data_IF_192344239262
#
_entry.id   IF_192344239262
#
_cell.length_a   1.000
_cell.length_b   1.000
_cell.length_c   1.000
_cell.angle_alpha   90.00
_cell.angle_beta   90.00
_cell.angle_gamma   90.00
#
_symmetry.space_group_name_H-M   'P 1'
#
loop_
_entity.id
_entity.type
_entity.pdbx_description
1 polymer ?
#
# COMPACT_ATOMS: atom_id res chain seq x y z
N UNK A 1 -15.18 -7.39 -8.76
CA UNK A 1 -16.42 -8.54 -9.20
C UNK A 1 -17.88 -8.09 -8.55
N UNK A 2 -18.98 -8.02 -9.39
CA UNK A 2 -20.39 -7.53 -8.63
C UNK A 2 -21.13 -8.92 -8.37
N UNK A 3 -21.18 -9.65 -6.80
CA UNK A 3 -21.49 -11.06 -6.02
C UNK A 3 -23.32 -10.70 -5.90
N UNK A 4 -23.52 -11.35 -7.46
CA UNK A 4 -24.68 -11.15 -7.37
C UNK A 4 -25.20 -12.30 -7.03
N UNK A 5 -26.45 -12.36 -6.74
CA UNK A 5 -27.43 -13.68 -6.01
C UNK A 5 -26.85 -14.90 -6.92
N UNK A 6 -26.44 -15.52 -6.60
CA UNK A 6 -25.91 -17.27 -6.56
C UNK A 6 -26.76 -18.24 -5.69
N UNK A 7 -27.39 -18.98 -5.97
CA UNK A 7 -27.22 -20.20 -5.52
C UNK A 7 -26.50 -21.08 -5.17
N UNK A 8 -26.30 -21.35 -3.60
CA UNK A 8 -25.04 -22.14 -3.02
C UNK A 8 -25.76 -23.26 -2.89
N UNK A 9 -25.33 -24.57 -2.57
CA UNK A 9 -26.22 -25.74 -2.46
C UNK A 9 -26.45 -26.39 -1.22
N UNK A 10 -25.61 -25.06 -0.21
CA UNK A 10 -25.98 -25.27 1.13
C UNK A 10 -26.15 -23.72 1.71
N UNK A 11 -26.53 -23.41 3.05
CA UNK A 11 -26.77 -21.95 3.34
C UNK A 11 -25.51 -21.08 3.64
N UNK A 12 -25.69 -20.10 3.04
CA UNK A 12 -24.26 -19.11 3.15
C UNK A 12 -24.50 -17.76 3.64
N UNK A 13 -24.62 -17.19 4.73
CA UNK A 13 -24.57 -16.05 5.43
C UNK A 13 -23.84 -15.01 4.30
N UNK A 14 -25.20 -14.37 3.64
CA UNK A 14 -25.00 -12.61 2.90
C UNK A 14 -25.67 -11.72 3.12
N UNK A 15 -25.38 -10.65 2.96
CA UNK A 15 -26.72 -9.79 3.41
C UNK A 15 -27.67 -9.77 2.27
N UNK A 16 -27.87 -10.55 1.22
CA UNK A 16 -28.29 -10.57 -0.44
C UNK A 16 -29.40 -11.69 -0.21
N UNK A 17 -28.96 -12.57 1.04
CA UNK A 17 -29.38 -14.39 1.20
C UNK A 17 -30.67 -14.02 1.98
N UNK A 18 -31.57 -15.31 2.15
CA UNK A 18 -32.48 -15.79 3.44
C UNK A 18 -31.99 -16.97 3.83
N UNK A 19 -30.83 -17.11 4.03
CA UNK A 19 -30.43 -18.42 4.76
C UNK A 19 -29.95 -18.83 6.32
N UNK A 20 -29.83 -17.34 6.71
CA UNK A 20 -29.54 -17.00 8.19
C UNK A 20 -31.07 -15.87 8.81
N UNK A 21 -30.89 -15.94 9.81
CA UNK A 21 -31.96 -15.06 10.17
C UNK A 21 -31.25 -13.95 10.82
N UNK A 22 -30.13 -13.94 10.83
CA UNK A 22 -29.24 -12.50 10.83
C UNK A 22 -28.43 -12.32 9.71
N UNK A 23 -28.69 -11.69 8.60
CA UNK A 23 -27.95 -11.74 7.27
C UNK A 23 -26.76 -10.70 7.50
N UNK A 24 -26.94 -9.79 8.76
CA UNK A 24 -25.64 -9.17 8.88
C UNK A 24 -24.61 -9.40 9.89
N UNK A 25 -24.88 -10.96 10.21
CA UNK A 25 -23.74 -11.69 11.70
C UNK A 25 -22.50 -11.82 10.35
N UNK A 26 -22.45 -11.00 9.49
CA UNK A 26 -20.96 -10.86 8.95
C UNK A 26 -20.85 -9.67 8.19
N UNK A 27 -20.05 -8.83 8.93
CA UNK A 27 -19.73 -7.42 8.17
C UNK A 27 -18.22 -6.80 8.47
N UNK A 28 -17.66 -6.52 7.20
CA UNK A 28 -16.75 -6.21 6.81
C UNK A 28 -16.33 -4.49 6.65
N UNK A 29 -16.07 -3.32 7.79
CA UNK A 29 -15.68 -1.99 7.27
C UNK A 29 -14.09 -1.88 7.01
N UNK A 30 -13.87 -1.43 5.71
CA UNK A 30 -12.51 -1.30 4.73
C UNK A 30 -12.34 -0.07 4.83
N UNK A 31 -11.29 0.53 5.53
CA UNK A 31 -11.22 2.03 5.70
C UNK A 31 -9.96 2.47 4.56
N UNK A 32 -9.99 3.30 3.84
CA UNK A 32 -8.64 3.72 2.88
C UNK A 32 -7.61 4.85 3.82
N UNK A 33 -6.85 4.58 3.93
CA UNK A 33 -5.78 5.52 4.17
C UNK A 33 -4.76 5.72 3.28
N UNK A 34 -4.49 7.14 3.25
CA UNK A 34 -2.72 7.60 2.46
C UNK A 34 -1.64 6.96 2.66
N UNK A 35 -0.97 6.25 1.93
CA UNK A 35 0.33 5.98 2.56
C UNK A 35 1.58 6.61 1.63
N UNK A 36 1.66 7.90 1.36
CA UNK A 36 2.17 8.43 -0.03
C UNK A 36 1.45 8.02 -0.94
N UNK A 37 2.29 8.20 -1.95
CA UNK A 37 1.42 7.51 -3.41
C UNK A 37 0.43 6.90 -2.90
N UNK A 38 0.70 5.56 -2.59
CA UNK A 38 -0.09 4.24 -2.21
C UNK A 38 -1.15 4.47 -1.60
N UNK A 39 -2.24 3.66 -1.14
CA UNK A 39 -3.26 3.28 -0.94
C UNK A 39 -2.97 2.31 0.06
N UNK A 40 -3.03 2.87 1.97
CA UNK A 40 -3.32 1.65 2.34
C UNK A 40 -4.90 0.98 3.26
N UNK A 41 -5.36 -0.31 2.63
CA UNK A 41 -6.43 -0.69 3.15
C UNK A 41 -6.55 -1.38 4.59
N UNK A 42 -7.48 -0.41 5.30
CA UNK A 42 -7.46 -1.23 6.85
C UNK A 42 -9.06 -2.04 6.48
N UNK A 43 -8.66 -3.40 7.21
CA UNK A 43 -9.71 -4.06 7.07
C UNK A 43 -10.23 -4.39 8.39
N UNK A 44 -11.25 -4.03 8.79
CA UNK A 44 -12.35 -4.37 10.45
C UNK A 44 -13.51 -5.50 10.26
N UNK A 45 -13.06 -6.58 10.35
CA UNK A 45 -14.06 -7.54 10.20
C UNK A 45 -15.03 -8.08 11.58
N UNK A 46 -16.10 -7.57 11.32
CA UNK A 46 -17.18 -8.37 13.13
C UNK A 46 -18.04 -9.68 12.53
N UNK A 47 -18.18 -10.32 13.54
CA UNK A 47 -18.49 -11.73 13.18
C UNK A 47 -19.77 -12.26 14.60
N UNK A 48 -20.95 -12.09 14.56
CA UNK A 48 -21.57 -12.35 15.23
C UNK A 48 -22.08 -14.08 15.44
N UNK A 49 -21.90 -14.77 14.29
CA UNK A 49 -22.41 -16.10 13.69
C UNK A 49 -21.50 -17.27 14.32
N UNK A 50 -22.02 -17.47 15.60
CA UNK A 50 -21.31 -18.28 16.79
C UNK A 50 -20.46 -19.35 16.16
N UNK A 51 -20.93 -20.11 15.33
CA UNK A 51 -20.61 -21.17 14.70
C UNK A 51 -19.60 -21.38 13.70
N UNK A 52 -19.71 -19.32 12.58
CA UNK A 52 -18.39 -19.24 11.74
C UNK A 52 -17.19 -19.06 12.83
N UNK A 53 -17.63 -18.15 13.93
CA UNK A 53 -16.42 -17.98 14.86
C UNK A 53 -16.15 -18.84 15.47
N UNK A 54 -16.57 -19.76 15.82
CA UNK A 54 -15.74 -21.19 16.17
C UNK A 54 -14.99 -21.95 15.15
N UNK A 55 -14.83 -21.75 13.93
CA UNK A 55 -14.28 -22.07 12.70
C UNK A 55 -13.38 -21.38 12.21
N UNK A 56 -13.48 -19.94 12.08
CA UNK A 56 -12.47 -18.99 12.25
C UNK A 56 -11.06 -19.04 13.75
N UNK A 57 -11.83 -19.64 14.50
CA UNK A 57 -11.03 -18.99 16.03
C UNK A 57 -10.45 -20.92 15.75
N UNK A 58 -11.15 -22.04 15.55
CA UNK A 58 -9.98 -22.86 15.03
C UNK A 58 -9.29 -23.10 13.85
N UNK A 59 -9.01 -22.44 12.66
CA UNK A 59 -8.16 -22.53 11.51
C UNK A 59 -8.73 -23.20 10.59
N UNK A 60 -10.63 -23.56 11.11
CA UNK A 60 -10.85 -24.06 9.69
C UNK A 60 -11.82 -23.68 9.09
N UNK A 61 -12.06 -22.15 9.15
CA UNK A 61 -12.22 -21.12 7.96
C UNK A 61 -11.66 -19.81 8.04
N UNK A 62 -11.54 -18.70 6.86
CA UNK A 62 -10.43 -17.68 7.67
C UNK A 62 -11.60 -16.86 6.33
N UNK A 63 -10.65 -15.40 7.03
CA UNK A 63 -11.87 -14.76 6.18
C UNK A 63 -10.59 -14.52 4.86
N UNK A 64 -11.50 -13.77 4.00
CA UNK A 64 -10.62 -13.63 2.87
C UNK A 64 -11.17 -12.15 1.83
N UNK A 65 -10.35 -11.85 1.56
CA UNK A 65 -10.81 -10.56 0.97
C UNK A 65 -10.25 -11.10 -0.64
N UNK A 66 -10.95 -10.80 -1.63
CA UNK A 66 -10.57 -10.73 -3.06
C UNK A 66 -10.58 -9.02 -3.28
N UNK A 67 -8.97 -9.06 -3.91
CA UNK A 67 -9.18 -7.47 -4.27
C UNK A 67 -9.43 -7.28 -5.94
N UNK A 68 -9.96 -6.80 -7.34
CA UNK A 68 -10.05 -6.64 -7.99
C UNK A 68 -10.26 -5.49 -8.65
N UNK A 69 -9.05 -4.94 -9.62
CA UNK A 69 -9.01 -3.56 -10.52
C UNK A 69 -9.40 -4.28 -12.23
N UNK A 70 -10.49 -3.49 -12.37
CA UNK A 70 -11.20 -3.84 -13.91
C UNK A 70 -9.91 -3.22 -15.19
N UNK A 71 -9.55 -1.95 -14.73
CA UNK A 71 -8.64 -1.46 -15.73
C UNK A 71 -7.25 -1.81 -15.83
N UNK A 72 -6.69 -2.74 -14.95
CA UNK A 72 -5.20 -2.93 -14.89
C UNK A 72 -5.54 -4.39 -15.32
N UNK A 73 -6.60 -4.91 -14.81
CA UNK A 73 -6.53 -6.30 -14.64
C UNK A 73 -5.90 -7.02 -13.35
N UNK A 74 -5.47 -6.12 -12.33
CA UNK A 74 -5.09 -6.98 -11.06
C UNK A 74 -5.81 -7.70 -10.08
N UNK A 75 -5.85 -8.59 -9.53
CA UNK A 75 -6.24 -9.83 -9.15
C UNK A 75 -5.42 -10.05 -7.72
N UNK A 76 -6.17 -9.91 -6.52
CA UNK A 76 -5.22 -10.30 -5.36
C UNK A 76 -6.38 -10.90 -4.40
N UNK A 77 -5.95 -11.85 -3.82
CA UNK A 77 -6.70 -12.58 -2.44
C UNK A 77 -5.66 -12.54 -1.33
N UNK A 78 -6.53 -12.18 -0.51
CA UNK A 78 -5.59 -11.71 1.04
C UNK A 78 -6.51 -12.54 2.05
N UNK A 79 -5.56 -13.33 3.08
CA UNK A 79 -6.30 -14.53 3.82
C UNK A 79 -5.75 -14.41 4.97
N UNK A 80 -6.77 -14.62 5.92
CA UNK A 80 -6.43 -13.94 7.40
C UNK A 80 -7.41 -14.53 9.09
N UNK A 81 -6.92 -15.26 9.32
CA UNK A 81 -7.61 -15.52 10.75
C UNK A 81 -8.04 -14.17 12.06
N UNK A 82 -7.17 -13.15 11.84
CA UNK A 82 -7.10 -11.78 12.26
C UNK A 82 -8.40 -11.17 11.93
N UNK A 83 -8.90 -10.22 12.87
CA UNK A 83 -10.37 -9.77 12.74
C UNK A 83 -9.70 -8.14 12.52
N UNK A 84 -8.63 -7.85 12.11
CA UNK A 84 -8.07 -6.53 11.91
C UNK A 84 -6.55 -7.10 10.65
N UNK A 85 -6.70 -6.31 9.66
CA UNK A 85 -5.27 -6.79 8.57
C UNK A 85 -5.33 -5.36 8.08
N UNK A 86 -4.36 -4.50 7.72
CA UNK A 86 -3.77 -3.88 6.71
C UNK A 86 -3.01 -4.40 5.63
N UNK A 87 -3.61 -3.83 4.27
CA UNK A 87 -2.83 -3.92 3.43
C UNK A 87 -2.21 -3.19 2.32
N UNK A 88 -1.44 -2.25 1.91
CA UNK A 88 -0.66 -1.59 1.52
C UNK A 88 -0.68 -1.56 -0.81
N UNK A 89 -2.08 -1.03 -0.81
CA UNK A 89 -2.08 -1.22 -2.44
C UNK A 89 -1.38 -0.58 -3.26
N UNK A 90 -0.60 -0.91 -3.87
CA UNK A 90 0.26 -0.20 -4.78
C UNK A 90 0.01 0.77 -6.02
N UNK A 91 -0.32 1.46 -6.18
CA UNK A 91 -0.81 2.52 -7.28
C UNK A 91 -0.21 2.11 -8.47
N UNK A 92 0.97 1.42 -8.57
CA UNK A 92 1.35 1.02 -10.14
C UNK A 92 0.88 -0.18 -10.44
N UNK A 93 0.08 -0.78 -9.82
CA UNK A 93 -0.79 -2.35 -10.37
C UNK A 93 -2.28 -2.25 -10.13
N UNK A 94 -2.45 -0.96 -9.87
CA UNK A 94 -4.21 -0.48 -9.90
C UNK A 94 -4.29 0.60 -10.67
N UNK A 95 -5.64 1.22 -10.72
CA UNK A 95 -6.23 2.46 -11.45
C UNK A 95 -7.50 3.16 -11.09
N UNK A 96 -7.95 4.34 -10.78
CA UNK A 96 -9.04 4.47 -10.22
C UNK A 96 -9.77 3.30 -9.18
N UNK A 97 -11.07 2.34 -9.45
CA UNK A 97 -11.85 2.33 -8.47
C UNK A 97 -11.13 0.60 -8.76
N UNK A 98 -10.95 -0.37 -7.11
CA UNK A 98 -10.96 -1.24 -6.91
C UNK A 98 -11.59 -2.19 -5.88
N UNK A 99 -12.65 -3.21 -6.50
CA UNK A 99 -13.20 -3.78 -5.90
C UNK A 99 -12.89 -4.78 -4.73
N UNK A 100 -13.27 -4.97 -3.80
CA UNK A 100 -13.03 -5.37 -2.76
C UNK A 100 -14.39 -6.39 -2.47
N UNK A 101 -14.47 -7.77 -2.21
CA UNK A 101 -15.09 -8.87 -2.09
C UNK A 101 -14.67 -9.60 -0.43
N UNK A 102 -15.35 -9.43 0.68
CA UNK A 102 -15.30 -10.34 1.18
C UNK A 102 -15.55 -11.32 1.91
N UNK A 103 -15.22 -12.19 2.10
CA UNK A 103 -15.38 -13.61 2.54
C UNK A 103 -14.98 -14.25 3.95
N UNK A 104 -15.67 -15.63 4.50
CA UNK A 104 -15.43 -16.53 5.39
C UNK A 104 -15.51 -17.96 4.26
N UNK A 105 -14.38 -18.47 4.05
CA UNK A 105 -14.07 -19.49 3.10
C UNK A 105 -12.95 -20.53 4.01
N UNK A 106 -14.29 -21.58 3.82
CA UNK A 106 -13.40 -23.12 4.51
C UNK A 106 -11.89 -23.35 3.73
N UNK A 107 -11.19 -23.97 5.11
CA UNK A 107 -9.60 -24.21 4.77
C UNK A 107 -9.53 -25.84 4.84
N UNK A 108 -10.37 -26.44 5.29
CA UNK A 108 -10.18 -27.95 5.15
C UNK A 108 -12.26 -28.71 5.05
N UNK A 109 -12.42 -29.77 4.69
CA UNK A 109 -13.45 -30.31 4.81
C UNK A 109 -14.20 -30.34 5.87
N UNK A 110 -15.53 -29.58 5.72
CA UNK A 110 -16.71 -29.32 7.41
C UNK A 110 -17.21 -30.09 6.94
N UNK A 111 -17.54 -31.06 7.96
CA UNK A 111 -18.61 -32.28 8.12
C UNK A 111 -19.74 -32.02 8.81
N UNK A 112 -21.30 -32.35 8.54
CA UNK A 112 -22.08 -31.94 9.43
C UNK A 112 -22.40 -30.65 10.09
N UNK A 113 -21.97 -29.42 9.40
CA UNK A 113 -22.00 -28.33 9.35
C UNK A 113 -23.08 -27.57 9.84
N UNK A 114 -23.76 -27.15 10.72
CA UNK A 114 -25.16 -26.48 10.68
C UNK A 114 -24.88 -25.49 11.55
N UNK A 115 -25.88 -24.27 11.85
CA UNK A 115 -25.82 -23.20 12.60
C UNK A 115 -27.32 -22.75 13.81
N UNK A 116 -27.11 -22.41 14.98
CA UNK A 116 -28.32 -22.09 14.86
C UNK A 116 -29.15 -21.10 14.55
N UNK A 117 -28.28 -20.29 13.62
CA UNK A 117 -28.76 -18.68 13.17
C UNK A 117 -29.52 -19.13 11.75
N UNK A 118 -28.98 -20.37 11.47
CA UNK A 118 -30.24 -21.00 9.85
C UNK A 118 -31.48 -20.29 10.46
N UNK A 119 -31.99 -19.99 8.99
CA UNK A 119 -33.63 -19.80 8.85
C UNK A 119 -34.38 -21.36 8.86
N UNK A 120 -35.12 -20.93 9.36
CA UNK A 120 -36.00 -22.14 9.64
C UNK A 120 -36.50 -23.00 8.52
N UNK A 121 -36.05 -22.90 7.43
CA UNK A 121 -36.55 -23.87 6.09
C UNK A 121 -35.33 -25.24 5.97
N UNK A 122 -34.08 -24.29 7.04
CA UNK A 122 -33.09 -25.28 7.09
C UNK A 122 -32.59 -25.87 8.59
N UNK A 123 -34.43 -25.99 9.60
CA UNK A 123 -33.88 -26.13 10.93
C UNK A 123 -33.53 -27.67 10.90
N UNK A 124 -32.22 -27.62 11.27
CA UNK A 124 -32.37 -29.37 12.06
C UNK A 124 -31.56 -30.01 10.88
N UNK A 125 -31.23 -29.27 9.86
CA UNK A 125 -30.01 -29.55 8.32
C UNK A 125 -28.91 -29.45 8.71
N UNK A 126 -28.05 -30.68 8.59
CA UNK A 126 -26.36 -30.51 8.73
C UNK A 126 -25.96 -30.58 6.42
N UNK A 127 -25.17 -30.11 6.48
CA UNK A 127 -24.15 -30.13 5.13
C UNK A 127 -22.96 -30.45 5.55
N UNK A 128 -22.55 -30.78 4.50
CA UNK A 128 -21.19 -31.02 4.11
C UNK A 128 -20.21 -30.06 3.11
N UNK A 129 -19.66 -29.11 3.99
CA UNK A 129 -18.54 -28.50 2.94
C UNK A 129 -17.24 -28.41 2.38
N UNK A 130 -16.86 -28.67 1.18
CA UNK A 130 -15.57 -29.17 0.79
C UNK A 130 -14.87 -27.62 1.29
N UNK A 131 -13.07 -28.31 1.19
CA UNK A 131 -12.40 -27.20 1.26
C UNK A 131 -12.41 -26.01 0.19
N UNK A 132 -12.33 -24.87 0.49
CA UNK A 132 -12.74 -23.95 -0.47
C UNK A 132 -13.75 -23.30 -0.59
N UNK A 133 -14.85 -23.97 -0.04
CA UNK A 133 -15.91 -23.66 -0.19
C UNK A 133 -16.31 -22.15 0.48
N UNK A 134 -17.45 -21.44 0.12
CA UNK A 134 -17.69 -19.91 0.65
C UNK A 134 -18.42 -20.03 1.82
N UNK A 135 -18.38 -20.05 3.28
CA UNK A 135 -19.72 -19.94 4.16
C UNK A 135 -20.40 -18.92 4.51
N UNK A 136 -19.68 -17.60 3.72
CA UNK A 136 -19.99 -16.19 4.05
C UNK A 136 -19.95 -15.17 3.20
N UNK A 137 -20.54 -14.29 3.11
CA UNK A 137 -20.30 -13.15 2.06
C UNK A 137 -20.55 -11.78 2.63
N UNK A 138 -19.25 -11.37 2.37
CA UNK A 138 -19.49 -9.39 3.07
C UNK A 138 -20.04 -8.30 1.99
N UNK A 139 -20.43 -7.11 2.26
CA UNK A 139 -20.60 -6.20 1.51
C UNK A 139 -19.53 -5.84 0.29
N UNK A 140 -19.63 -6.19 -0.29
CA UNK A 140 -18.41 -5.64 -1.39
C UNK A 140 -18.47 -4.32 -1.13
N UNK A 141 -16.98 -3.51 -1.28
CA UNK A 141 -16.80 -1.93 -1.38
C UNK A 141 -15.95 -1.89 -2.36
N UNK A 142 -16.19 -0.64 -2.71
CA UNK A 142 -14.99 0.16 -4.26
C UNK A 142 -13.94 0.86 -3.00
N UNK A 143 -12.86 0.79 -3.70
CA UNK A 143 -11.57 1.96 -3.04
C UNK A 143 -11.23 2.40 -3.86
N UNK A 144 -10.94 4.09 -4.19
CA UNK A 144 -10.77 5.09 -5.14
C UNK A 144 -9.06 4.85 -4.75
N UNK A 145 -8.43 4.57 -5.66
CA UNK A 145 -6.95 4.60 -5.53
C UNK A 145 -6.93 6.41 -6.44
N UNK A 146 -6.04 7.14 -5.69
CA UNK A 146 -5.51 8.19 -6.38
C UNK A 146 -4.55 7.93 -7.69
N UNK A 147 -4.41 8.54 -9.06
CA UNK A 147 -3.73 8.73 -9.56
C UNK A 147 -2.59 9.31 -9.79
N UNK A 148 -2.60 9.69 -8.86
CA UNK A 148 -1.56 11.18 -8.76
C UNK A 148 0.06 10.44 -8.61
N UNK A 149 0.79 9.69 -8.60
CA UNK A 149 2.37 9.31 -8.86
C UNK A 149 2.54 10.38 -9.22
N UNK A 150 2.02 10.84 -10.53
CA UNK A 150 2.95 11.98 -11.45
C UNK A 150 3.37 13.39 -10.79
N UNK A 151 2.74 13.64 -9.90
CA UNK A 151 3.29 15.20 -9.07
C UNK A 151 4.99 14.86 -8.96
N UNK A 152 5.09 14.48 -7.78
CA UNK A 152 6.87 14.87 -7.85
C UNK A 152 7.54 14.28 -8.20
N UNK A 153 7.83 13.20 -9.45
CA UNK A 153 8.00 12.46 -10.62
C UNK A 153 7.97 13.07 -11.81
N UNK A 154 7.04 13.94 -11.89
CA UNK A 154 6.74 14.94 -13.21
C UNK A 154 7.54 16.40 -12.84
N UNK A 155 7.59 16.48 -11.21
CA UNK A 155 7.68 18.23 -10.90
C UNK A 155 9.37 18.62 -12.05
N UNK A 156 9.38 19.80 -12.57
CA UNK A 156 10.77 20.02 -13.30
C UNK A 156 11.87 20.44 -11.78
N UNK A 157 12.55 18.99 -12.41
CA UNK A 157 13.41 18.24 -11.10
C UNK A 157 13.82 19.25 -10.31
N UNK A 158 13.32 19.07 -9.09
CA UNK A 158 13.92 19.73 -7.92
C UNK A 158 15.19 19.70 -7.16
N UNK A 159 15.56 18.40 -8.06
CA UNK A 159 17.32 17.47 -7.87
C UNK A 159 18.05 18.45 -9.10
N UNK A 160 19.40 18.37 -8.71
CA UNK A 160 20.44 18.87 -9.29
C UNK A 160 21.45 18.12 -9.28
N UNK A 161 21.89 17.17 -10.19
CA UNK A 161 23.11 16.13 -10.00
C UNK A 161 24.62 17.11 -10.73
N UNK A 162 25.06 17.16 -10.41
CA UNK A 162 26.79 17.68 -10.62
C UNK A 162 27.54 17.28 -10.38
N UNK A 163 28.38 17.17 -11.35
CA UNK A 163 30.08 16.97 -10.79
C UNK A 163 30.90 17.60 -10.02
N UNK A 164 31.33 17.29 -8.63
CA UNK A 164 31.82 18.21 -7.49
C UNK A 164 33.40 17.86 -8.23
N UNK A 165 33.91 19.42 -8.30
CA UNK A 165 35.17 20.02 -8.83
C UNK A 165 36.25 20.15 -8.07
N UNK A 166 36.01 19.47 -6.74
CA UNK A 166 37.07 19.27 -5.86
C UNK A 166 37.67 17.95 -5.73
N UNK A 167 39.05 17.97 -6.67
CA UNK A 167 39.39 16.07 -6.55
C UNK A 167 39.75 15.28 -5.04
N UNK A 168 39.84 15.83 -3.98
CA UNK A 168 39.70 15.77 -2.84
C UNK A 168 38.86 14.84 -2.67
N UNK A 169 37.54 15.35 -2.82
CA UNK A 169 36.31 14.67 -1.97
C UNK A 169 35.81 13.54 -2.99
N UNK A 170 35.79 12.32 -2.03
CA UNK A 170 35.52 11.14 -2.56
C UNK A 170 34.08 10.42 -2.52
N UNK A 171 33.45 11.52 -1.54
CA UNK A 171 31.96 11.16 -0.75
C UNK A 171 30.89 12.16 -1.91
N UNK A 172 29.69 11.86 -2.20
CA UNK A 172 28.79 12.33 -2.32
C UNK A 172 28.32 13.64 -1.10
N UNK A 173 28.08 14.54 -1.47
CA UNK A 173 27.58 15.55 -0.89
C UNK A 173 26.35 16.38 -1.50
N UNK A 174 25.53 17.15 -0.37
CA UNK A 174 24.16 17.43 -0.58
C UNK A 174 23.70 19.03 -0.51
N UNK A 175 23.45 20.04 -1.07
CA UNK A 175 23.17 21.33 -0.50
C UNK A 175 21.78 21.62 -0.73
N UNK A 176 21.17 21.74 0.02
CA UNK A 176 19.64 22.11 0.06
C UNK A 176 19.64 23.89 0.38
N UNK A 177 20.55 24.78 0.12
CA UNK A 177 20.22 26.31 0.32
C UNK A 177 19.82 26.73 -0.97
N UNK A 178 19.53 26.63 -2.06
CA UNK A 178 18.70 26.84 -3.23
C UNK A 178 18.10 26.75 -3.66
N UNK A 179 17.46 27.27 -4.96
CA UNK A 179 16.64 26.50 -4.98
C UNK A 179 15.95 25.35 -5.65
N UNK A 180 16.69 24.10 -5.51
CA UNK A 180 17.04 22.67 -5.99
C UNK A 180 17.90 22.32 -4.97
N UNK A 181 17.79 20.81 -4.86
CA UNK A 181 18.94 19.92 -4.00
C UNK A 181 19.78 19.44 -4.99
N UNK A 182 20.96 20.20 -4.18
CA UNK A 182 22.21 20.20 -5.25
C UNK A 182 22.53 18.89 -5.01
N UNK A 183 23.08 17.95 -5.74
CA UNK A 183 23.94 16.54 -5.44
C UNK A 183 25.32 16.43 -5.75
N UNK A 184 26.03 16.55 -5.07
CA UNK A 184 27.30 16.79 -5.95
C UNK A 184 27.79 15.19 -5.68
N UNK A 185 28.38 14.51 -7.05
CA UNK A 185 29.01 13.32 -6.96
C UNK A 185 30.67 13.89 -7.07
N UNK A 186 31.84 12.88 -6.90
CA UNK A 186 32.72 12.70 -7.32
C UNK A 186 33.08 12.42 -9.00
N UNK A 187 34.54 12.90 -9.19
CA UNK A 187 34.15 12.81 -10.60
C UNK A 187 33.98 11.38 -11.42
N UNK A 188 34.64 10.29 -10.86
CA UNK A 188 34.26 9.06 -11.24
C UNK A 188 33.02 8.41 -11.37
N UNK A 189 32.09 8.86 -10.15
CA UNK A 189 30.54 8.56 -10.11
C UNK A 189 29.72 9.26 -10.87
N UNK A 190 30.02 10.89 -11.09
CA UNK A 190 29.66 11.70 -12.13
C UNK A 190 29.37 10.76 -13.40
N UNK A 191 30.67 10.35 -13.34
CA UNK A 191 30.42 9.98 -15.05
C UNK A 191 29.64 8.61 -14.93
N UNK A 192 29.93 7.77 -14.07
CA UNK A 192 29.16 5.99 -13.79
C UNK A 192 27.52 6.63 -14.26
N UNK A 193 27.06 8.02 -13.41
CA UNK A 193 25.93 8.65 -13.13
C UNK A 193 25.25 9.11 -14.27
N UNK A 194 25.87 9.63 -15.39
CA UNK A 194 25.76 10.52 -16.49
C UNK A 194 25.67 9.13 -17.34
N UNK A 195 26.10 8.13 -17.70
CA UNK A 195 26.44 7.05 -18.55
C UNK A 195 25.01 6.43 -18.18
N UNK A 196 25.12 5.96 -16.97
CA UNK A 196 23.56 5.00 -16.38
C UNK A 196 22.31 6.00 -16.81
N UNK A 197 22.46 7.06 -16.44
CA UNK A 197 20.79 7.88 -16.74
C UNK A 197 20.51 8.14 -17.94
N UNK A 198 20.98 7.58 -18.41
CA UNK A 198 21.00 7.60 -20.43
C UNK A 198 20.13 6.58 -20.40
N UNK A 199 19.99 5.37 -19.42
CA UNK A 199 19.22 3.93 -19.86
C UNK A 199 17.75 4.42 -18.91
N UNK A 200 16.51 4.50 -18.81
CA UNK A 200 15.70 4.91 -18.14
C UNK A 200 15.29 3.57 -17.33
N UNK A 201 16.06 2.06 -17.58
CA UNK A 201 15.44 1.02 -16.57
C UNK A 201 16.51 1.49 -15.61
N UNK A 202 17.63 2.23 -15.25
CA UNK A 202 18.24 2.43 -14.58
C UNK A 202 18.15 3.28 -13.60
N UNK A 203 16.87 3.94 -13.67
CA UNK A 203 16.78 5.13 -12.71
C UNK A 203 15.63 4.74 -11.67
N UNK A 204 15.48 3.52 -11.11
CA UNK A 204 15.36 3.32 -9.91
C UNK A 204 16.67 2.71 -9.37
N UNK A 205 17.39 2.47 -9.86
CA UNK A 205 18.96 2.30 -9.26
C UNK A 205 19.13 3.65 -8.74
N UNK A 206 19.51 4.46 -9.77
CA UNK A 206 20.28 5.85 -9.21
C UNK A 206 19.12 6.82 -8.65
N UNK A 207 17.98 6.84 -8.44
CA UNK A 207 17.07 7.28 -7.65
C UNK A 207 17.65 6.56 -5.94
N UNK A 208 17.77 5.86 -5.81
CA UNK A 208 17.95 4.39 -4.50
C UNK A 208 19.61 5.06 -4.63
N UNK A 209 20.69 5.39 -5.17
CA UNK A 209 21.95 5.75 -4.71
C UNK A 209 21.73 7.13 -4.35
N UNK A 210 21.60 7.83 -5.27
CA UNK A 210 21.23 9.42 -4.87
C UNK A 210 20.27 10.03 -4.53
N UNK A 211 19.21 9.97 -4.69
CA UNK A 211 17.94 10.73 -4.24
C UNK A 211 16.98 10.44 -2.86
N UNK A 212 17.08 9.14 -2.56
CA UNK A 212 17.25 8.31 -1.42
C UNK A 212 17.83 9.18 -0.28
N UNK A 213 19.17 9.50 -0.20
CA UNK A 213 20.04 9.62 0.63
C UNK A 213 19.97 11.52 0.75
N UNK A 214 19.96 12.11 -0.76
CA UNK A 214 19.72 13.39 -0.28
C UNK A 214 18.66 13.87 -0.03
N UNK A 215 17.74 13.24 -0.21
CA UNK A 215 15.80 13.10 0.64
C UNK A 215 16.37 12.98 2.10
N UNK A 216 16.94 12.32 2.47
CA UNK A 216 17.37 11.70 3.97
C UNK A 216 17.79 12.84 4.66
N UNK A 217 19.09 13.29 4.12
CA UNK A 217 19.71 14.26 4.21
C UNK A 217 18.73 15.44 4.51
N UNK A 218 17.76 16.44 3.55
CA UNK A 218 16.59 17.64 3.49
C UNK A 218 16.29 17.40 4.85
N UNK A 219 15.42 16.51 4.65
CA UNK A 219 14.22 16.23 5.45
C UNK A 219 14.78 16.41 6.71
N UNK A 220 16.03 15.63 7.51
CA UNK A 220 16.37 15.93 8.98
C UNK A 220 17.11 17.35 8.98
N UNK A 221 17.32 17.78 7.86
CA UNK A 221 17.88 19.47 8.08
C UNK A 221 16.37 20.40 8.44
N UNK A 222 15.28 20.15 7.89
CA UNK A 222 14.03 20.49 7.58
C UNK A 222 13.61 19.98 8.92
N UNK A 223 13.78 18.90 9.71
CA UNK A 223 13.18 18.57 11.29
C UNK A 223 13.99 19.14 12.26
N UNK A 224 15.13 20.61 12.10
CA UNK A 224 15.71 20.95 13.12
C UNK A 224 15.29 22.16 12.77
N UNK A 225 14.79 22.94 11.93
CA UNK A 225 13.98 23.97 11.28
C UNK A 225 13.05 24.79 12.37
N UNK A 226 13.17 25.97 13.08
CA UNK A 226 12.23 26.63 13.85
C UNK A 226 11.27 27.55 12.64
N UNK A 227 9.89 27.65 13.35
CA UNK A 227 9.10 28.60 12.12
C UNK A 227 9.40 29.57 11.90
N UNK A 228 10.37 30.69 12.25
CA UNK A 228 11.11 31.49 11.02
C UNK A 228 11.65 31.08 10.22
N UNK A 229 12.28 30.13 9.92
CA UNK A 229 13.48 29.24 9.08
C UNK A 229 12.81 28.53 7.99
N UNK A 230 11.64 27.92 8.77
CA UNK A 230 10.91 27.52 7.54
C UNK A 230 10.19 28.38 6.71
N UNK A 231 9.27 29.56 7.50
CA UNK A 231 8.77 30.57 6.90
C UNK A 231 10.30 30.87 5.61
N UNK A 232 11.63 31.51 5.66
CA UNK A 232 12.53 31.94 5.03
C UNK A 232 12.32 30.82 4.25
N UNK A 233 12.62 29.65 4.31
CA UNK A 233 12.89 28.41 3.80
C UNK A 233 12.16 28.60 2.47
N UNK A 234 10.87 28.57 2.57
CA UNK A 234 9.30 28.68 1.92
C UNK A 234 10.02 29.44 0.70
N UNK A 235 10.28 30.69 1.21
CA UNK A 235 10.13 31.75 0.00
C UNK A 235 11.73 31.18 -0.90
N UNK A 236 12.49 31.04 -0.21
CA UNK A 236 13.91 31.06 -1.03
C UNK A 236 14.25 29.87 -2.53
N UNK A 237 13.49 28.79 -1.06
CA UNK A 237 13.74 26.90 -1.48
C UNK A 237 12.35 26.52 -2.49
N UNK A 238 12.48 26.42 -4.22
CA UNK A 238 11.59 25.37 -4.44
C UNK A 238 11.45 23.96 -4.70
N UNK A 239 12.74 23.61 -3.84
CA UNK A 239 12.41 22.26 -3.52
C UNK A 239 11.95 21.81 -2.33
N UNK A 240 11.72 23.14 -1.23
CA UNK A 240 11.14 22.80 -0.36
C UNK A 240 9.72 22.84 -0.08
N UNK A 241 9.05 24.16 -1.21
CA UNK A 241 7.58 24.15 -1.41
C UNK A 241 7.13 23.00 -2.38
N UNK A 242 7.56 22.08 -3.00
CA UNK A 242 7.67 21.00 -3.62
C UNK A 242 7.33 19.93 -2.73
N UNK A 243 8.27 19.73 -1.89
CA UNK A 243 8.04 18.90 -0.93
C UNK A 243 7.39 19.10 0.29
N UNK A 244 7.24 20.08 0.61
CA UNK A 244 5.98 20.54 1.68
C UNK A 244 4.44 20.27 1.29
N UNK A 245 4.42 20.65 -0.17
CA UNK A 245 3.16 20.45 -0.83
C UNK A 245 2.74 19.05 -1.08
N UNK A 246 3.69 18.18 -1.31
CA UNK A 246 3.27 16.73 -1.50
C UNK A 246 3.58 16.27 -0.13
N UNK A 247 3.75 16.50 0.57
CA UNK A 247 4.09 16.02 1.99
C UNK A 247 2.02 16.06 2.34
N UNK A 248 2.04 17.69 2.61
CA UNK A 248 0.26 17.66 2.90
C UNK A 248 -0.43 17.17 2.01
N UNK A 249 -0.57 17.01 0.50
CA UNK A 249 -1.34 16.60 -0.59
C UNK A 249 -1.14 15.23 0.10
N UNK A 250 -0.45 14.18 -0.09
CA UNK A 250 -0.29 12.85 -0.01
C UNK A 250 0.23 12.05 0.99
N UNK A 251 0.89 13.05 1.54
CA UNK A 251 1.08 11.72 3.16
C UNK A 251 -0.07 12.72 4.06
N UNK A 252 -0.99 13.56 4.52
CA UNK A 252 -1.09 14.36 5.16
C UNK A 252 -0.53 14.26 6.48
N UNK A 253 0.47 14.92 5.98
CA UNK A 253 1.84 15.38 6.64
C UNK A 253 1.52 17.17 6.66
N UNK A 254 1.23 17.15 8.00
CA UNK A 254 1.79 19.36 8.16
C UNK A 254 3.50 19.47 8.79
N UNK A 255 3.98 19.52 8.15
CA UNK A 255 5.62 19.54 8.23
C UNK A 255 6.31 20.33 9.31
N UNK A 256 5.63 21.02 10.20
CA UNK A 256 5.50 22.11 11.12
C UNK A 256 4.99 21.17 12.56
N UNK A 257 4.13 20.33 12.25
CA UNK A 257 4.03 19.47 13.57
C UNK A 257 3.90 18.12 13.75
N UNK A 258 4.42 17.45 12.28
CA UNK A 258 3.87 16.46 12.34
C UNK A 258 5.72 15.48 11.66
N UNK A 259 6.45 16.14 11.08
CA UNK A 259 7.60 15.73 10.25
C UNK A 259 8.71 14.95 11.83
N UNK A 260 8.79 16.10 12.32
CA UNK A 260 9.63 15.62 13.49
C UNK A 260 9.24 14.11 14.22
N UNK A 261 8.45 13.62 14.08
CA UNK A 261 7.97 12.43 14.62
C UNK A 261 8.17 11.04 13.18
N UNK A 262 8.18 11.29 12.08
CA UNK A 262 8.40 10.48 11.33
C UNK A 262 9.62 9.74 11.04
N UNK A 263 10.18 8.71 10.54
CA UNK A 263 11.18 7.97 9.99
C UNK A 263 11.33 8.89 8.71
N UNK A 264 12.59 9.68 8.87
CA UNK A 264 13.14 10.02 7.73
C UNK A 264 13.47 8.89 6.18
N UNK A 265 14.37 7.98 6.47
CA UNK A 265 14.57 7.07 5.40
C UNK A 265 13.37 6.50 4.85
N UNK A 266 12.07 6.09 5.80
CA UNK A 266 10.83 5.98 5.08
C UNK A 266 10.40 6.53 4.22
N UNK A 267 9.88 8.02 4.99
CA UNK A 267 9.38 9.16 4.08
C UNK A 267 10.08 9.15 2.65
N UNK A 268 11.77 9.27 2.93
CA UNK A 268 12.21 9.46 1.87
C UNK A 268 11.88 8.49 0.82
N UNK A 269 12.04 7.25 0.70
CA UNK A 269 11.82 6.39 0.31
C UNK A 269 10.65 6.49 -0.37
N UNK A 270 9.40 6.88 0.41
CA UNK A 270 7.74 6.87 -0.54
C UNK A 270 8.00 8.02 -1.06
N UNK A 271 8.01 9.34 -0.91
CA UNK A 271 8.26 10.42 -1.54
C UNK A 271 8.79 10.20 -3.27
N UNK A 272 9.53 9.42 -3.61
CA UNK A 272 10.00 9.03 -4.52
C UNK A 272 9.18 7.42 -5.01
N UNK A 273 8.25 7.21 -4.46
CA UNK A 273 7.63 5.34 -4.93
C UNK A 273 8.55 4.64 -4.77
N UNK A 274 9.38 4.70 -4.02
CA UNK A 274 9.70 3.19 -2.91
C UNK A 274 11.14 2.38 -4.01
N UNK A 275 11.81 3.26 -4.12
CA UNK A 275 13.17 2.90 -5.34
C UNK A 275 12.81 1.09 -5.64
N UNK A 276 13.64 1.01 -4.31
CA UNK A 276 14.35 -0.44 -4.03
C UNK A 276 13.92 -1.72 -4.27
N UNK A 277 12.69 -2.31 -4.37
CA UNK A 277 12.35 -3.46 -4.60
C UNK A 277 12.28 -3.26 -6.78
N UNK A 278 11.93 -2.01 -7.77
CA UNK A 278 12.02 -1.94 -9.06
C UNK A 278 14.09 -1.58 -9.47
N UNK A 279 14.66 -1.48 -8.29
CA UNK A 279 16.03 -1.51 -8.66
C UNK A 279 17.12 -2.91 -8.19
N UNK A 280 16.52 -3.58 -7.17
CA UNK A 280 16.96 -4.64 -6.74
C UNK A 280 16.28 -5.68 -8.29
N UNK A 281 15.38 -5.51 -8.97
CA UNK A 281 14.69 -6.15 -9.97
C UNK A 281 15.83 -6.21 -11.18
N UNK A 282 15.78 -4.27 -11.67
CA UNK A 282 16.77 -4.65 -11.88
C UNK A 282 17.91 -5.20 -11.88
N UNK A 283 18.78 -4.92 -11.45
CA UNK A 283 20.08 -5.40 -11.18
C UNK A 283 19.82 -7.33 -10.77
N UNK A 284 18.87 -7.96 -10.28
CA UNK A 284 18.90 -9.02 -10.50
C UNK A 284 18.44 -9.59 -12.18
N UNK A 285 18.36 -9.18 -12.64
CA UNK A 285 17.65 -9.17 -14.55
C UNK A 285 16.30 -10.05 -14.32
N UNK A 286 15.49 -9.76 -13.51
CA UNK A 286 14.35 -9.38 -13.90
C UNK A 286 13.41 -10.60 -12.74
N UNK A 287 13.90 -11.35 -12.26
CA UNK A 287 12.74 -12.24 -11.72
C UNK A 287 12.99 -12.47 -9.57
N UNK A 288 12.26 -11.45 -9.12
CA UNK A 288 12.36 -10.72 -7.72
C UNK A 288 10.79 -11.60 -7.42
N UNK A 289 10.55 -12.81 -7.53
CA UNK A 289 9.25 -13.49 -6.87
C UNK A 289 9.09 -12.46 -6.04
N UNK A 290 7.47 -12.29 -5.94
CA UNK A 290 6.81 -11.54 -4.92
C UNK A 290 6.80 -12.70 -3.58
N UNK A 291 7.99 -13.22 -2.64
CA UNK A 291 7.46 -13.67 -2.14
C UNK A 291 7.46 -13.71 -0.38
N UNK A 292 6.34 -12.77 -0.38
CA UNK A 292 6.23 -12.41 1.06
C UNK A 292 4.54 -13.04 1.07
N UNK A 293 4.41 -14.33 1.30
CA UNK A 293 3.30 -14.95 2.16
C UNK A 293 3.74 -14.85 3.40
N UNK A 294 2.98 -13.63 3.81
CA UNK A 294 2.30 -13.10 5.08
C UNK A 294 1.38 -14.50 5.35
N UNK A 295 2.16 -15.27 6.35
CA UNK A 295 1.48 -16.61 7.40
C UNK A 295 0.48 -15.83 8.61
#
# INVERSE_FOLDING_TARGET
MDIRYKMYPYPVLAYFLDDYKDKHAFDVKITQVKDGFNTKLVFEATLTNKELLGLVRSGKSLFVYHLECSQTGFRKVIRTDRFSLSYVLSNREVKGSVQICPFIVATEDITSYSSTDFDDDYKGMTFDIEEGCVLAVGQPVAADVSDSIDDLANTPSIFSIVQNTDEAIKEMKVDGNGDKIVIQLPFNDYYSYKSMSQNPKFEPVLNALTIVPALVFVIEEMKLWNSEEMNRREIDCGWFRSIKHVLSKEFNCDVESDLSGMDSMELAQKLIGSPLPSAFAELSGGEGTEGGSVV
#
